data_IF_371977629828
#
_entry.id   IF_371977629828
#
_cell.length_a   1.000
_cell.length_b   1.000
_cell.length_c   1.000
_cell.angle_alpha   90.00
_cell.angle_beta   90.00
_cell.angle_gamma   90.00
#
_symmetry.space_group_name_H-M   'P 1'
#
loop_
_entity.id
_entity.type
_entity.pdbx_description
1 polymer ?
#
# COMPACT_ATOMS: atom_id res chain seq x y z
N UNK A 1 -56.83 24.84 -11.40
CA UNK A 1 -55.91 25.03 -11.87
C UNK A 1 -55.36 23.88 -10.56
N UNK A 2 -54.60 23.04 -11.31
CA UNK A 2 -53.47 22.22 -10.44
C UNK A 2 -52.44 22.56 -10.11
N UNK A 3 -52.00 22.49 -8.69
CA UNK A 3 -50.51 22.85 -8.45
C UNK A 3 -49.20 22.41 -9.25
N UNK A 4 -48.08 22.71 -9.42
CA UNK A 4 -47.23 22.28 -9.78
C UNK A 4 -46.77 21.00 -9.22
N UNK A 5 -46.53 19.61 -10.14
CA UNK A 5 -45.79 18.56 -9.38
C UNK A 5 -44.45 18.86 -8.88
N UNK A 6 -44.00 18.54 -7.49
CA UNK A 6 -42.50 18.82 -6.77
C UNK A 6 -41.52 18.03 -8.12
N UNK A 7 -40.28 18.26 -8.55
CA UNK A 7 -39.10 17.57 -9.53
C UNK A 7 -39.24 16.17 -9.00
N UNK A 8 -39.32 15.30 -9.48
CA UNK A 8 -38.69 13.77 -9.03
C UNK A 8 -37.47 13.80 -8.51
N UNK A 9 -37.19 13.06 -7.71
CA UNK A 9 -36.22 12.76 -6.69
C UNK A 9 -35.17 11.93 -7.49
N UNK A 10 -33.44 12.26 -7.82
CA UNK A 10 -32.52 11.88 -8.65
C UNK A 10 -32.43 10.51 -8.22
N UNK A 11 -32.12 9.60 -9.00
CA UNK A 11 -31.83 8.25 -9.03
C UNK A 11 -31.08 7.77 -7.82
N UNK A 12 -31.28 7.31 -7.14
CA UNK A 12 -30.55 6.41 -6.01
C UNK A 12 -29.72 5.73 -6.77
N UNK A 13 -28.33 5.52 -6.21
CA UNK A 13 -27.01 4.54 -6.92
C UNK A 13 -27.47 3.14 -6.45
N UNK A 14 -27.56 1.83 -7.36
CA UNK A 14 -28.00 0.78 -6.74
C UNK A 14 -27.00 -0.06 -5.72
N UNK A 15 -27.83 0.50 -4.61
CA UNK A 15 -27.44 -0.35 -3.14
C UNK A 15 -27.79 -1.49 -3.47
N UNK A 16 -27.06 -2.29 -4.08
CA UNK A 16 -26.70 -4.18 -3.97
C UNK A 16 -25.96 -5.08 -3.54
N UNK A 17 -26.41 -5.90 -3.00
CA UNK A 17 -25.33 -6.78 -2.43
C UNK A 17 -23.99 -6.79 -3.41
N UNK A 18 -23.80 -6.82 -4.21
CA UNK A 18 -22.86 -7.41 -5.11
C UNK A 18 -22.10 -5.57 -5.68
N UNK A 19 -22.21 -4.54 -5.05
CA UNK A 19 -21.31 -3.27 -5.54
C UNK A 19 -20.42 -3.33 -3.96
N UNK A 20 -21.27 -3.89 -2.80
CA UNK A 20 -20.47 -4.16 -1.72
C UNK A 20 -19.53 -4.63 -1.38
N UNK A 21 -20.06 -6.32 -2.07
CA UNK A 21 -19.02 -7.03 -2.55
C UNK A 21 -17.76 -6.35 -3.48
N UNK A 22 -18.29 -6.04 -4.78
CA UNK A 22 -17.25 -5.52 -5.33
C UNK A 22 -16.14 -4.21 -4.96
N UNK A 23 -16.77 -3.59 -4.33
CA UNK A 23 -15.49 -3.00 -3.21
C UNK A 23 -14.81 -3.20 -2.34
N UNK A 24 -15.35 -4.60 -1.50
CA UNK A 24 -14.51 -5.17 -0.50
C UNK A 24 -13.52 -6.24 -1.35
N UNK A 25 -13.55 -6.96 -2.56
CA UNK A 25 -13.11 -7.42 -2.86
C UNK A 25 -11.64 -6.54 -3.73
N UNK A 26 -12.41 -5.67 -4.39
CA UNK A 26 -11.11 -4.35 -5.24
C UNK A 26 -10.17 -3.56 -3.87
N UNK A 27 -11.09 -3.61 -2.33
CA UNK A 27 -10.15 -3.08 -1.67
C UNK A 27 -9.08 -4.28 -0.88
N UNK A 28 -9.50 -5.48 -0.86
CA UNK A 28 -8.39 -6.04 -0.55
C UNK A 28 -7.45 -6.89 -1.65
N UNK A 29 -7.98 -6.96 -2.47
CA UNK A 29 -6.71 -6.48 -3.86
C UNK A 29 -5.76 -5.24 -4.15
N UNK A 30 -5.86 -4.26 -3.52
CA UNK A 30 -5.43 -3.35 -3.53
C UNK A 30 -4.48 -3.13 -2.74
N UNK A 31 -4.68 -3.99 -1.34
CA UNK A 31 -3.50 -3.98 -0.28
C UNK A 31 -2.99 -5.04 -0.35
N UNK A 32 -2.98 -5.75 -1.24
CA UNK A 32 -2.05 -7.00 -1.31
C UNK A 32 -1.33 -6.45 -2.39
N UNK A 33 -1.59 -6.00 -3.24
CA UNK A 33 -0.64 -5.25 -4.59
C UNK A 33 -0.13 -4.17 -3.49
N UNK A 34 -0.28 -3.75 -2.83
CA UNK A 34 0.77 -2.76 -1.87
C UNK A 34 1.37 -3.01 -1.35
N UNK A 35 1.52 -3.74 -0.72
CA UNK A 35 2.26 -4.98 0.17
C UNK A 35 3.31 -5.56 -0.74
N UNK A 36 2.73 -6.05 -1.74
CA UNK A 36 3.69 -6.71 -2.92
C UNK A 36 4.71 -5.42 -3.33
N UNK A 37 4.68 -4.16 -3.94
CA UNK A 37 5.06 -3.40 -4.23
C UNK A 37 5.81 -2.81 -2.83
N UNK A 38 5.80 -2.74 -1.55
CA UNK A 38 6.55 -2.36 -0.79
C UNK A 38 7.71 -3.23 -0.48
N UNK A 39 7.53 -4.84 -0.98
CA UNK A 39 8.69 -5.61 -0.30
C UNK A 39 9.26 -5.79 -1.71
N UNK A 40 8.78 -5.72 -3.26
CA UNK A 40 9.33 -5.38 -4.56
C UNK A 40 10.43 -4.34 -4.65
N UNK A 41 10.01 -3.28 -3.81
CA UNK A 41 10.58 -1.79 -3.71
C UNK A 41 12.32 -2.24 -2.38
N UNK A 42 11.88 -2.56 -1.39
CA UNK A 42 12.72 -3.15 -0.51
C UNK A 42 13.68 -4.03 -0.67
N UNK A 43 13.05 -4.78 -1.36
CA UNK A 43 13.97 -6.12 -2.11
C UNK A 43 15.09 -5.40 -3.21
N UNK A 44 14.33 -4.67 -3.90
CA UNK A 44 15.22 -4.49 -4.79
C UNK A 44 16.27 -2.72 -4.37
N UNK A 45 15.80 -2.25 -3.24
CA UNK A 45 17.06 -1.77 -2.95
C UNK A 45 17.95 -2.52 -2.19
N UNK A 46 17.96 -3.48 -1.50
CA UNK A 46 18.81 -4.18 -0.56
C UNK A 46 19.58 -4.70 -1.67
N UNK A 47 19.33 -5.72 -2.72
CA UNK A 47 19.86 -6.45 -3.75
C UNK A 47 20.78 -5.29 -4.85
N UNK A 48 20.25 -4.10 -4.63
CA UNK A 48 21.45 -3.30 -5.24
C UNK A 48 22.53 -3.25 -4.93
N UNK A 49 22.29 -2.56 -3.41
CA UNK A 49 23.46 -2.16 -2.39
C UNK A 49 24.44 -3.72 -1.96
N UNK A 50 23.74 -5.27 -2.36
CA UNK A 50 24.25 -6.04 -1.90
C UNK A 50 24.14 -6.80 -0.40
N UNK A 51 22.94 -5.58 0.30
CA UNK A 51 23.11 -5.38 1.36
C UNK A 51 21.81 -6.12 2.01
N UNK A 52 22.20 -7.69 2.91
CA UNK A 52 20.94 -8.47 3.26
C UNK A 52 20.49 -9.23 1.66
N UNK A 53 20.99 -9.19 0.63
CA UNK A 53 20.97 -10.01 -0.15
C UNK A 53 20.98 -11.17 -0.14
N UNK A 54 21.80 -12.41 1.11
CA UNK A 54 21.81 -13.49 1.30
C UNK A 54 20.83 -14.18 1.42
N UNK A 55 20.88 -15.41 1.58
CA UNK A 55 20.05 -16.35 1.99
C UNK A 55 19.09 -16.05 2.81
N UNK A 56 19.42 -15.46 3.95
CA UNK A 56 18.94 -15.33 5.32
C UNK A 56 18.20 -13.78 5.31
N UNK A 57 18.82 -13.19 4.83
CA UNK A 57 17.44 -11.58 4.40
C UNK A 57 16.41 -12.08 2.84
N UNK A 58 17.10 -12.77 2.21
CA UNK A 58 15.78 -13.35 1.20
C UNK A 58 14.38 -13.91 1.98
N UNK A 59 15.04 -15.16 3.12
CA UNK A 59 13.84 -15.75 3.64
C UNK A 59 12.99 -14.70 4.38
N UNK A 60 13.64 -14.05 5.24
CA UNK A 60 13.16 -12.61 5.71
C UNK A 60 12.00 -11.86 5.42
N UNK A 61 12.52 -11.28 4.43
CA UNK A 61 11.86 -10.45 2.67
C UNK A 61 10.38 -11.61 2.52
N UNK A 62 10.45 -13.06 2.33
CA UNK A 62 9.47 -13.76 1.92
C UNK A 62 8.25 -14.12 3.46
N UNK A 63 8.90 -13.73 3.93
CA UNK A 63 8.41 -14.18 5.83
C UNK A 63 7.35 -12.56 5.89
N UNK A 64 8.16 -11.65 5.65
CA UNK A 64 7.44 -10.28 5.46
C UNK A 64 6.65 -9.94 4.73
N UNK A 65 6.80 -10.93 3.57
CA UNK A 65 5.37 -10.53 1.89
C UNK A 65 4.24 -11.62 2.43
N UNK A 66 4.76 -12.85 3.33
CA UNK A 66 3.16 -13.22 3.86
C UNK A 66 2.88 -12.97 4.62
N UNK A 67 2.96 -12.13 5.36
CA UNK A 67 2.67 -11.92 6.89
C UNK A 67 1.46 -9.92 6.27
N UNK A 68 2.32 -9.53 5.36
CA UNK A 68 2.22 -8.10 4.64
C UNK A 68 0.92 -7.62 3.93
N UNK A 69 1.01 -8.92 3.03
CA UNK A 69 -0.36 -9.13 2.38
C UNK A 69 -1.18 -9.39 3.03
N UNK A 70 -1.48 -10.32 3.98
CA UNK A 70 -3.03 -10.57 4.56
C UNK A 70 -3.30 -8.84 5.77
N UNK A 71 -2.54 -8.70 5.98
CA UNK A 71 -2.15 -7.00 6.66
C UNK A 71 -2.94 -6.14 6.39
N UNK A 72 -2.17 -5.69 5.04
CA UNK A 72 -2.18 -4.76 4.30
C UNK A 72 -3.78 -4.90 3.43
N UNK A 73 -4.24 -6.37 3.16
CA UNK A 73 -5.76 -6.37 2.99
C UNK A 73 -6.47 -6.59 3.76
N UNK A 74 -6.03 -6.65 4.86
CA UNK A 74 -7.65 -6.46 6.04
C UNK A 74 -7.54 -5.23 6.42
N UNK A 75 -6.35 -3.99 6.46
CA UNK A 75 -6.66 -2.91 6.48
C UNK A 75 -6.95 -1.79 5.51
N UNK A 76 -6.73 -2.66 4.14
CA UNK A 76 -7.59 -2.02 3.17
C UNK A 76 -8.84 -2.11 3.41
N UNK A 77 -9.85 -3.28 3.60
CA UNK A 77 -11.17 -3.59 4.27
C UNK A 77 -11.55 -2.96 5.32
N UNK A 78 -10.87 -2.92 6.38
CA UNK A 78 -11.14 -1.72 7.36
C UNK A 78 -11.39 -0.39 7.12
N UNK A 79 -10.27 0.32 6.25
CA UNK A 79 -10.48 1.52 5.68
C UNK A 79 -11.71 1.73 4.66
N UNK A 80 -11.53 1.06 3.85
CA UNK A 80 -12.75 0.99 2.95
C UNK A 80 -14.52 1.22 3.59
N UNK A 81 -14.61 0.18 4.60
CA UNK A 81 -15.90 -0.29 5.67
C UNK A 81 -15.60 1.33 6.42
N UNK A 82 -14.40 2.09 7.10
CA UNK A 82 -14.85 2.79 7.69
C UNK A 82 -15.28 3.63 6.45
N UNK A 83 -14.87 4.17 5.34
CA UNK A 83 -15.36 5.38 4.34
C UNK A 83 -16.56 4.77 3.58
N UNK A 84 -16.81 4.16 4.05
CA UNK A 84 -18.35 3.92 3.29
C UNK A 84 -19.36 5.22 3.46
N UNK A 85 -19.22 6.10 4.52
CA UNK A 85 -20.05 6.85 5.09
C UNK A 85 -19.68 7.97 3.75
N UNK A 86 -18.17 8.51 3.68
CA UNK A 86 -17.99 9.18 2.77
C UNK A 86 -18.86 8.90 1.14
N UNK A 87 -18.91 10.56 0.60
CA UNK A 87 -18.73 10.80 -0.65
C UNK A 87 -18.49 9.80 -1.90
N UNK A 88 -19.13 9.06 -2.88
CA UNK A 88 -18.12 7.93 -3.39
C UNK A 88 -16.71 8.64 -4.26
N UNK A 89 -16.60 9.83 -4.47
CA UNK A 89 -15.55 10.51 -5.00
C UNK A 89 -14.47 10.21 -4.03
N UNK A 90 -14.65 10.22 -3.09
CA UNK A 90 -14.21 10.15 -1.67
C UNK A 90 -13.28 9.19 -1.05
N UNK A 91 -14.07 8.48 -1.28
CA UNK A 91 -13.89 6.68 -0.95
C UNK A 91 -12.94 6.34 -0.79
N UNK A 92 -11.94 5.99 -1.78
CA UNK A 92 -10.92 5.60 -2.19
C UNK A 92 -9.74 6.12 -1.63
N UNK A 93 -10.03 7.75 -1.06
CA UNK A 93 -8.78 8.58 -0.88
C UNK A 93 -8.26 8.10 0.97
N UNK A 94 -8.77 7.83 1.96
CA UNK A 94 -8.28 7.11 3.05
C UNK A 94 -7.36 5.71 2.89
N UNK A 95 -8.00 4.88 2.01
CA UNK A 95 -7.33 3.74 2.05
C UNK A 95 -6.05 3.74 0.88
N UNK A 96 -6.17 4.75 -0.18
CA UNK A 96 -5.07 4.82 -0.47
C UNK A 96 -3.82 5.63 0.03
N UNK A 97 -4.58 6.45 1.00
CA UNK A 97 -3.94 7.10 1.99
C UNK A 97 -2.50 6.29 2.87
N UNK A 98 -3.82 5.45 3.58
CA UNK A 98 -3.12 4.44 4.49
C UNK A 98 -2.14 3.22 3.58
N UNK A 99 -2.39 2.76 2.52
CA UNK A 99 -1.75 2.02 1.96
C UNK A 99 -0.35 2.67 1.45
N UNK A 100 -0.46 3.70 0.84
CA UNK A 100 0.99 4.69 0.64
C UNK A 100 1.74 4.82 1.73
N UNK A 101 1.15 5.02 2.71
CA UNK A 101 1.84 5.24 3.88
C UNK A 101 2.65 4.14 4.26
N UNK A 102 1.98 2.69 4.88
CA UNK A 102 2.24 1.46 4.48
C UNK A 102 3.79 1.36 3.84
N UNK A 103 3.50 1.23 2.38
CA UNK A 103 4.58 1.31 1.93
C UNK A 103 5.95 1.94 1.95
N UNK A 104 5.26 2.79 2.24
CA UNK A 104 6.78 4.27 2.83
C UNK A 104 7.30 3.89 3.74
N UNK A 105 6.56 3.94 4.36
CA UNK A 105 7.32 3.41 6.03
C UNK A 105 7.76 2.61 5.66
N UNK A 106 7.29 1.12 5.54
CA UNK A 106 8.20 -0.11 5.48
C UNK A 106 9.50 -0.13 4.65
N UNK A 107 9.01 0.47 3.17
CA UNK A 107 10.21 0.58 2.22
C UNK A 107 11.47 1.50 3.12
N UNK A 108 11.18 2.66 3.63
CA UNK A 108 11.85 3.50 4.34
C UNK A 108 12.91 2.35 5.46
N UNK A 109 11.93 1.71 6.26
CA UNK A 109 12.60 0.58 7.37
C UNK A 109 13.42 -0.15 7.04
N UNK A 110 12.89 -0.98 5.83
CA UNK A 110 13.87 -2.28 5.60
C UNK A 110 13.98 -2.38 3.99
N UNK A 111 13.94 -1.47 3.17
CA UNK A 111 15.07 -1.09 2.16
C UNK A 111 16.44 -0.63 2.33
N UNK A 112 16.74 -0.22 3.45
CA UNK A 112 17.91 0.47 3.43
C UNK A 112 18.17 -0.64 4.88
N UNK A 113 19.69 -1.11 4.82
CA UNK A 113 20.22 -1.61 6.02
C UNK A 113 21.43 -0.88 6.57
N UNK A 114 21.18 0.05 7.32
CA UNK A 114 22.74 0.46 8.06
C UNK A 114 23.36 -0.24 8.69
N UNK A 115 25.13 0.01 8.54
CA UNK A 115 25.55 -1.18 8.77
C UNK A 115 26.13 -2.48 8.67
N UNK A 116 25.12 -2.63 7.63
CA UNK A 116 25.17 -3.93 7.26
C UNK A 116 26.75 -3.94 6.16
N UNK A 117 27.38 -5.47 6.22
CA UNK A 117 28.74 -5.04 4.70
C UNK A 117 28.07 -5.43 3.42
N UNK A 118 27.32 -4.53 2.96
CA UNK A 118 27.13 -4.50 1.42
C UNK A 118 28.28 -3.63 0.44
N UNK A 119 27.88 -3.75 -0.48
CA UNK A 119 28.90 -2.54 -1.68
C UNK A 119 28.96 -1.55 -1.49
N UNK A 120 29.68 -0.83 -0.63
CA UNK A 120 30.17 -0.13 -0.43
C UNK A 120 30.26 1.25 -1.73
N UNK A 121 31.08 0.53 -2.71
CA UNK A 121 31.27 1.11 -3.57
C UNK A 121 29.76 1.53 -4.79
N UNK A 122 29.09 1.15 -4.34
CA UNK A 122 27.51 1.24 -5.21
C UNK A 122 26.64 2.64 -4.20
N UNK A 123 26.52 2.20 -2.88
CA UNK A 123 25.55 2.49 -1.53
C UNK A 123 26.38 2.92 -0.71
N UNK A 124 27.48 3.09 -0.59
CA UNK A 124 28.31 3.55 0.80
C UNK A 124 27.82 3.01 2.04
N UNK A 125 28.11 3.17 2.97
CA UNK A 125 27.83 2.94 4.19
C UNK A 125 26.77 2.90 4.67
N UNK A 126 25.93 3.91 4.33
CA UNK A 126 24.35 3.52 4.67
C UNK A 126 23.44 3.14 4.13
N UNK A 127 23.87 1.87 3.43
CA UNK A 127 23.39 1.66 1.89
C UNK A 127 22.26 1.63 1.45
N UNK A 128 22.21 2.75 1.12
CA UNK A 128 21.01 3.93 0.32
C UNK A 128 22.10 4.21 -1.17
N UNK A 129 20.56 3.37 -2.16
CA UNK A 129 20.67 3.56 -3.41
C UNK A 129 21.00 5.37 -4.18
N UNK A 130 21.42 5.20 -5.18
CA UNK A 130 21.57 7.01 -5.86
C UNK A 130 20.16 7.43 -6.48
N UNK A 131 19.51 6.55 -6.70
CA UNK A 131 17.83 6.57 -7.14
C UNK A 131 16.90 6.74 -5.67
N UNK A 132 17.46 6.65 -4.68
CA UNK A 132 16.29 6.68 -3.41
C UNK A 132 16.00 8.21 -3.17
N UNK A 133 14.58 8.13 -2.97
CA UNK A 133 14.15 9.51 -2.77
C UNK A 133 14.60 10.58 -1.23
N UNK A 134 14.99 11.57 -2.02
CA UNK A 134 15.79 12.20 -0.74
C UNK A 134 15.16 12.84 0.26
N UNK A 135 14.03 12.93 0.15
CA UNK A 135 13.06 13.11 1.01
C UNK A 135 12.30 12.20 2.23
N UNK A 136 12.84 10.87 1.53
CA UNK A 136 12.40 9.60 2.48
C UNK A 136 13.83 9.23 3.35
N UNK A 137 13.42 8.72 5.06
CA UNK A 137 14.51 8.65 5.57
C UNK A 137 14.55 7.31 5.23
N UNK A 138 16.44 7.05 5.34
CA UNK A 138 17.22 5.43 4.90
C UNK A 138 17.57 5.32 6.30
#
# INVERSE_FOLDING_TARGET
MAPPQPPAPPPRPPSGPWATALLLVSAALAGAAAACCAVALASRARAYCDAGWEAGGRFEMTFLLVLMVPGCAVLALLTAFLSRRLPLWARPVPTLLVLVSVVLVFFATQGTLDGYPGDLERCGPDNVPPWWPGWLPA
#
